data_IF_170547572447
#
_entry.id   IF_170547572447
#
_cell.length_a   1.000
_cell.length_b   1.000
_cell.length_c   1.000
_cell.angle_alpha   90.00
_cell.angle_beta   90.00
_cell.angle_gamma   90.00
#
_symmetry.space_group_name_H-M   'P 1'
#
loop_
_entity.id
_entity.type
_entity.pdbx_description
1 polymer ?
#
# COMPACT_ATOMS: atom_id res chain seq x y z
N UNK A 1 20.96 15.61 4.12
CA UNK A 1 20.63 14.65 4.42
C UNK A 1 20.14 13.28 3.35
N UNK A 2 19.57 12.58 3.91
CA UNK A 2 19.94 11.07 3.03
C UNK A 2 18.27 11.48 2.15
N UNK A 3 18.46 10.66 1.21
CA UNK A 3 16.78 11.01 0.19
C UNK A 3 16.39 10.15 0.52
N UNK A 4 15.07 10.25 0.73
CA UNK A 4 13.92 8.90 0.88
C UNK A 4 13.43 8.36 -0.48
N UNK A 5 14.18 8.89 -1.63
CA UNK A 5 14.00 7.79 -2.68
C UNK A 5 14.89 6.66 -2.88
N UNK A 6 16.01 6.87 -2.01
CA UNK A 6 17.13 6.14 -1.97
C UNK A 6 17.15 5.36 -0.44
N UNK A 7 15.64 5.21 0.08
CA UNK A 7 15.59 4.49 1.08
C UNK A 7 15.18 2.73 0.86
N UNK A 8 15.69 1.65 1.46
CA UNK A 8 14.85 0.48 1.54
C UNK A 8 13.69 0.87 2.36
N UNK A 9 12.54 0.57 2.32
CA UNK A 9 10.99 0.74 3.09
C UNK A 9 10.39 -0.21 3.08
N UNK A 10 10.06 -1.02 4.35
CA UNK A 10 9.11 -2.04 4.20
C UNK A 10 7.68 -1.39 4.63
N UNK A 11 7.04 -1.66 3.22
CA UNK A 11 5.09 -1.77 3.45
C UNK A 11 4.26 -2.80 3.06
N UNK A 12 3.55 -2.48 3.11
CA UNK A 12 1.48 -3.18 3.36
C UNK A 12 1.04 -2.86 2.18
N UNK A 13 1.01 -4.02 1.56
CA UNK A 13 0.09 -3.96 0.45
C UNK A 13 -1.54 -4.04 1.08
N UNK A 14 -2.73 -3.57 0.91
CA UNK A 14 -3.52 -3.56 1.36
C UNK A 14 -3.78 -3.29 3.38
N UNK A 15 -3.16 -2.33 3.70
CA UNK A 15 -3.21 -2.67 4.97
C UNK A 15 -3.68 -2.79 5.99
N UNK A 16 -4.61 -2.52 5.76
CA UNK A 16 -5.86 -2.53 7.06
C UNK A 16 -6.77 -3.69 7.14
N UNK A 17 -6.21 -4.70 6.50
CA UNK A 17 -6.72 -6.01 6.59
C UNK A 17 -6.68 -6.70 8.08
N UNK A 18 -5.87 -6.55 8.59
CA UNK A 18 -5.35 -7.02 9.83
C UNK A 18 -5.71 -6.25 10.66
N UNK A 19 -7.01 -5.36 10.61
CA UNK A 19 -8.06 -5.32 11.69
C UNK A 19 -8.95 -5.69 11.06
N UNK A 20 -9.55 -6.93 10.48
CA UNK A 20 -10.17 -7.75 10.36
C UNK A 20 -11.56 -7.10 9.49
N UNK A 21 -12.63 -7.41 9.42
CA UNK A 21 -13.94 -6.57 8.56
C UNK A 21 -14.92 -6.35 9.44
N UNK A 22 -15.84 -5.68 9.10
CA UNK A 22 -17.14 -5.18 9.61
C UNK A 22 -18.05 -6.50 9.82
N UNK A 23 -18.84 -6.71 10.76
CA UNK A 23 -19.44 -8.01 11.30
C UNK A 23 -19.92 -8.48 9.99
N UNK A 24 -20.45 -7.61 8.95
CA UNK A 24 -21.56 -8.07 7.38
C UNK A 24 -20.32 -8.65 6.50
N UNK A 25 -19.39 -8.25 7.17
CA UNK A 25 -18.26 -8.52 5.93
C UNK A 25 -17.24 -9.39 6.19
N UNK A 26 -17.03 -9.95 7.20
CA UNK A 26 -16.17 -10.76 8.45
C UNK A 26 -15.84 -11.79 7.82
N UNK A 27 -16.95 -13.00 7.41
CA UNK A 27 -16.74 -14.59 7.10
C UNK A 27 -16.06 -14.08 5.54
N UNK A 28 -16.90 -13.24 4.49
CA UNK A 28 -16.33 -13.51 3.64
C UNK A 28 -14.83 -12.72 2.73
N UNK A 29 -14.73 -11.95 3.82
CA UNK A 29 -13.70 -10.90 3.92
C UNK A 29 -12.41 -11.79 4.01
N UNK A 30 -12.55 -12.41 5.35
CA UNK A 30 -11.63 -13.41 5.77
C UNK A 30 -11.31 -14.38 4.40
N UNK A 31 -12.08 -14.63 4.21
CA UNK A 31 -12.40 -15.73 3.41
C UNK A 31 -11.45 -15.18 1.75
N UNK A 32 -11.83 -14.53 1.40
CA UNK A 32 -11.60 -13.59 0.28
C UNK A 32 -10.62 -12.46 0.23
N UNK A 33 -10.59 -11.50 1.34
CA UNK A 33 -9.66 -10.46 1.16
C UNK A 33 -8.45 -9.86 2.20
N UNK A 34 -8.30 -11.10 3.11
CA UNK A 34 -7.01 -10.85 3.66
C UNK A 34 -5.58 -10.63 3.57
N UNK A 35 -4.77 -10.02 3.46
CA UNK A 35 -3.49 -9.82 3.13
C UNK A 35 -2.99 -9.56 4.04
N UNK A 36 -3.10 -8.96 5.27
CA UNK A 36 -2.27 -8.80 6.10
C UNK A 36 -3.32 -9.45 7.71
N UNK A 37 -1.91 -9.61 8.59
CA UNK A 37 -2.34 -10.32 9.96
C UNK A 37 -1.80 -9.13 10.89
N UNK A 38 -1.42 -8.18 11.05
CA UNK A 38 -0.79 -6.96 11.52
C UNK A 38 -1.53 -5.85 11.84
N UNK A 39 -2.33 -5.44 12.74
CA UNK A 39 -2.79 -3.71 12.29
C UNK A 39 -1.41 -3.07 11.92
N UNK A 40 -2.23 -1.86 12.16
CA UNK A 40 -1.26 -0.32 11.47
C UNK A 40 -0.14 -0.53 12.38
N UNK A 41 -0.45 0.07 14.03
CA UNK A 41 0.13 -0.37 15.21
C UNK A 41 1.05 -1.45 15.28
N UNK A 42 1.05 -2.72 15.00
CA UNK A 42 1.81 -3.78 14.62
C UNK A 42 2.54 -3.53 13.88
N UNK A 43 2.23 -3.59 12.82
CA UNK A 43 3.02 -3.29 11.69
C UNK A 43 4.04 -2.04 11.38
N UNK A 44 3.77 -1.01 12.25
CA UNK A 44 4.45 0.10 12.88
C UNK A 44 5.78 -1.24 13.44
N UNK A 45 5.06 -1.35 14.46
CA UNK A 45 6.64 -1.60 15.65
C UNK A 45 7.45 -2.96 14.81
N UNK A 46 6.91 -3.66 14.01
CA UNK A 46 7.86 -4.77 13.28
C UNK A 46 8.70 -3.99 12.33
N UNK A 47 8.27 -2.34 11.95
CA UNK A 47 9.57 -2.00 11.41
C UNK A 47 8.77 -1.52 9.72
N UNK A 48 7.38 -1.20 9.25
CA UNK A 48 6.87 -0.97 8.12
C UNK A 48 6.54 0.32 8.59
N UNK A 49 6.46 1.32 7.01
CA UNK A 49 6.80 2.48 7.20
C UNK A 49 6.17 3.21 6.21
N UNK A 50 5.67 2.07 4.79
CA UNK A 50 5.02 2.77 3.65
C UNK A 50 3.36 1.48 3.97
N UNK A 51 2.66 2.67 3.72
CA UNK A 51 0.86 1.81 4.06
C UNK A 51 0.39 1.85 2.60
N UNK A 52 -0.50 0.96 2.25
CA UNK A 52 -1.67 0.92 1.07
C UNK A 52 -2.74 1.42 1.71
N UNK A 53 -3.11 2.11 1.62
CA UNK A 53 -4.89 2.30 1.58
C UNK A 53 -5.55 2.57 0.75
N UNK A 54 -7.00 2.06 0.72
CA UNK A 54 -8.36 2.26 -0.17
C UNK A 54 -9.17 2.44 0.45
N UNK A 55 -9.44 3.88 0.78
CA UNK A 55 -10.94 5.01 1.47
C UNK A 55 -11.54 4.65 0.62
N UNK A 56 -13.33 4.65 0.87
CA UNK A 56 -14.26 4.64 0.12
C UNK A 56 -15.43 5.27 0.92
N UNK A 57 -16.37 5.96 0.66
CA UNK A 57 -17.26 6.06 1.51
C UNK A 57 -17.93 4.99 1.68
N UNK A 58 -18.60 5.25 3.48
CA UNK A 58 -19.56 4.19 3.81
C UNK A 58 -21.00 4.70 4.25
N UNK A 59 -22.19 4.64 3.67
CA UNK A 59 -22.93 5.41 4.36
C UNK A 59 -23.86 4.32 5.26
N UNK A 60 -24.00 5.03 6.38
CA UNK A 60 -25.16 4.58 7.20
C UNK A 60 -26.27 5.41 7.40
N UNK A 61 -27.75 4.25 7.29
CA UNK A 61 -28.86 4.88 7.65
C UNK A 61 -29.32 4.86 9.05
N UNK A 62 -29.15 5.52 9.75
CA UNK A 62 -29.53 6.27 10.85
C UNK A 62 -30.74 6.29 11.53
N UNK A 63 -31.75 5.06 11.88
CA UNK A 63 -32.69 4.93 12.05
C UNK A 63 -33.78 5.64 13.12
N UNK A 64 -33.47 7.03 13.52
CA UNK A 64 -34.14 7.46 14.80
C UNK A 64 -35.74 6.87 15.13
N UNK A 65 -35.80 6.23 16.21
CA UNK A 65 -37.39 6.05 16.45
C UNK A 65 -38.96 6.88 16.43
N UNK A 66 -38.56 8.10 15.85
CA UNK A 66 -39.52 9.35 15.62
C UNK A 66 -39.35 9.03 14.10
N UNK A 67 -40.80 9.50 13.67
CA UNK A 67 -40.94 9.75 11.97
C UNK A 67 -40.59 10.97 11.11
N UNK A 68 -39.28 11.29 12.02
CA UNK A 68 -38.94 12.75 10.66
C UNK A 68 -36.94 12.00 10.94
N UNK A 69 -37.32 12.51 9.36
CA UNK A 69 -35.99 12.32 8.71
C UNK A 69 -34.75 11.24 9.27
N UNK A 70 -34.72 10.69 8.00
CA UNK A 70 -33.60 9.37 7.35
C UNK A 70 -32.29 10.57 8.02
N UNK A 71 -31.55 10.38 8.40
CA UNK A 71 -29.74 10.83 9.01
C UNK A 71 -29.08 9.56 8.58
N UNK A 72 -28.03 9.93 7.22
CA UNK A 72 -27.26 9.45 6.58
C UNK A 72 -26.03 9.54 7.34
N UNK A 73 -25.17 8.87 8.09
CA UNK A 73 -23.94 9.14 8.61
C UNK A 73 -23.02 8.44 7.25
N UNK A 74 -22.01 9.34 7.01
CA UNK A 74 -20.90 9.27 6.30
C UNK A 74 -19.62 8.61 6.77
N UNK A 75 -18.71 7.81 6.61
CA UNK A 75 -17.43 7.34 6.61
C UNK A 75 -16.35 7.14 5.57
N UNK A 76 -15.16 7.55 6.05
CA UNK A 76 -14.14 6.97 5.24
C UNK A 76 -13.59 6.01 5.68
N UNK A 77 -14.51 4.83 5.33
CA UNK A 77 -13.68 3.39 5.49
C UNK A 77 -12.65 3.26 4.31
N UNK A 78 -11.98 1.74 5.53
CA UNK A 78 -11.01 1.28 4.60
C UNK A 78 -11.45 -0.01 3.59
N UNK A 79 -11.30 0.13 2.58
CA UNK A 79 -11.67 -1.76 1.86
C UNK A 79 -10.69 -2.15 1.27
N UNK A 80 -11.14 -3.57 1.11
CA UNK A 80 -10.64 -4.49 0.20
C UNK A 80 -11.35 -4.88 -0.82
N UNK A 81 -11.39 -4.62 -2.05
CA UNK A 81 -12.65 -4.84 -2.93
C UNK A 81 -14.01 -4.43 -2.31
N UNK A 82 -15.03 -5.14 -2.53
CA UNK A 82 -16.41 -4.54 -1.69
C UNK A 82 -16.20 -4.99 0.00
N UNK A 83 -15.32 -5.34 0.37
CA UNK A 83 -15.53 -5.67 1.93
C UNK A 83 -14.81 -4.80 2.65
N UNK A 84 -15.59 -4.13 3.55
CA UNK A 84 -15.26 -3.59 4.77
C UNK A 84 -14.49 -3.33 5.80
N UNK A 85 -13.22 -3.37 6.33
CA UNK A 85 -12.21 -3.70 7.22
C UNK A 85 -12.99 -3.06 8.21
N UNK A 86 -12.18 -3.43 9.70
CA UNK A 86 -12.87 -2.09 10.35
C UNK A 86 -12.10 -1.01 11.19
N UNK A 87 -11.65 -0.49 9.92
CA UNK A 87 -10.27 0.33 9.96
C UNK A 87 -10.79 1.49 9.41
N UNK A 88 -10.87 3.17 9.66
CA UNK A 88 -11.39 4.33 9.07
C UNK A 88 -9.90 4.72 8.27
N UNK A 89 -10.13 5.74 7.65
CA UNK A 89 -8.79 6.43 6.87
C UNK A 89 -8.43 7.80 7.83
N UNK A 90 -9.56 8.08 8.49
CA UNK A 90 -9.06 9.16 10.37
C UNK A 90 -8.40 8.13 11.42
N UNK A 91 -9.18 6.94 11.50
CA UNK A 91 -8.45 6.04 12.31
C UNK A 91 -6.79 6.03 12.41
N UNK A 92 -6.83 5.97 10.71
CA UNK A 92 -5.27 5.14 10.60
C UNK A 92 -4.30 6.85 10.67
N UNK A 93 -5.15 7.88 10.48
CA UNK A 93 -4.01 8.99 10.77
C UNK A 93 -3.75 9.43 12.22
N UNK A 94 -4.95 8.48 12.93
CA UNK A 94 -4.43 8.18 14.52
C UNK A 94 -3.37 7.85 15.14
N UNK A 95 -3.65 6.49 14.24
CA UNK A 95 -2.62 5.70 14.70
C UNK A 95 -1.08 6.27 14.75
N UNK A 96 -1.12 7.05 13.38
CA UNK A 96 0.00 7.28 12.79
C UNK A 96 0.41 8.31 13.70
N UNK A 97 -0.46 9.43 13.91
CA UNK A 97 0.16 10.54 14.63
C UNK A 97 0.33 10.06 15.92
N UNK A 98 -0.04 9.13 16.90
CA UNK A 98 0.27 8.47 18.27
C UNK A 98 1.91 7.89 17.96
N UNK A 99 1.84 7.28 16.85
CA UNK A 99 3.34 6.74 16.42
C UNK A 99 4.69 7.55 16.39
N UNK A 100 4.27 8.59 15.23
CA UNK A 100 5.02 9.70 15.61
C UNK A 100 5.44 10.71 16.13
N UNK A 101 4.76 10.60 17.26
CA UNK A 101 4.70 11.62 18.13
C UNK A 101 5.57 10.77 19.53
N UNK A 102 5.34 9.34 19.43
CA UNK A 102 6.56 8.29 20.37
C UNK A 102 7.58 8.42 19.76
N UNK A 103 8.05 8.74 18.48
CA UNK A 103 9.03 8.47 17.64
C UNK A 103 9.28 9.34 16.38
N UNK A 104 9.60 10.84 16.64
CA UNK A 104 9.53 11.48 16.01
C UNK A 104 10.80 11.66 15.37
N UNK A 105 11.72 10.78 15.19
CA UNK A 105 13.17 11.02 14.04
C UNK A 105 12.15 9.67 12.85
N UNK A 106 11.46 9.35 12.83
CA UNK A 106 10.51 8.55 12.08
C UNK A 106 9.64 9.04 10.92
N UNK A 107 8.74 8.39 10.40
CA UNK A 107 8.01 8.43 8.82
C UNK A 107 7.10 8.18 8.81
N UNK A 108 5.73 7.93 8.31
CA UNK A 108 5.38 7.34 7.24
C UNK A 108 5.27 7.45 6.08
N UNK A 109 4.62 7.19 4.94
CA UNK A 109 4.60 7.23 3.27
C UNK A 109 3.23 6.59 3.31
N UNK A 110 2.24 7.60 2.89
CA UNK A 110 0.71 6.53 2.49
C UNK A 110 0.53 6.37 1.14
N UNK A 111 0.71 5.45 0.40
CA UNK A 111 -0.12 5.10 -0.66
C UNK A 111 -1.31 4.99 -0.83
N UNK A 112 -2.04 5.48 -1.70
CA UNK A 112 -3.67 5.79 -1.54
C UNK A 112 -4.31 5.46 -2.67
N UNK A 113 -5.44 4.68 -2.80
CA UNK A 113 -6.27 4.94 -3.65
C UNK A 113 -7.75 4.47 -3.77
N UNK A 114 -8.74 5.18 -4.36
CA UNK A 114 -9.86 5.13 -4.50
C UNK A 114 -10.49 3.38 -4.71
N UNK A 115 -10.99 3.02 -4.00
CA UNK A 115 -11.56 1.58 -3.74
C UNK A 115 -13.19 2.04 -4.60
N UNK A 116 -13.17 1.18 -5.75
CA UNK A 116 -14.07 1.83 -6.68
C UNK A 116 -14.95 0.66 -6.85
N UNK A 117 -16.28 0.81 -6.31
CA UNK A 117 -17.29 -0.51 -6.27
C UNK A 117 -17.93 0.24 -7.26
N UNK A 118 -19.22 -0.06 -8.61
CA UNK A 118 -20.16 0.05 -9.31
C UNK A 118 -20.69 1.52 -9.21
N UNK A 119 -21.38 1.25 -7.94
CA UNK A 119 -22.25 2.67 -7.08
C UNK A 119 -21.86 3.50 -6.74
N UNK A 120 -20.56 4.12 -6.27
CA UNK A 120 -20.28 5.20 -5.73
C UNK A 120 -19.87 6.15 -5.71
N UNK A 121 -20.38 7.41 -5.33
CA UNK A 121 -19.90 8.03 -5.81
C UNK A 121 -18.66 9.45 -5.79
N UNK A 122 -17.70 9.53 -7.14
CA UNK A 122 -16.71 10.09 -6.54
C UNK A 122 -16.52 11.48 -6.17
N UNK A 123 -17.24 12.30 -6.41
CA UNK A 123 -17.40 13.61 -5.88
C UNK A 123 -17.95 13.89 -4.55
N UNK A 124 -18.41 13.04 -3.96
CA UNK A 124 -18.47 12.63 -2.28
C UNK A 124 -17.17 12.28 -1.79
N UNK A 125 -16.79 11.14 -2.52
CA UNK A 125 -15.46 10.25 -1.63
C UNK A 125 -13.91 11.83 -2.22
N UNK A 126 -14.07 12.49 -2.91
CA UNK A 126 -12.52 13.57 -3.27
C UNK A 126 -13.48 14.69 -2.01
N UNK A 127 -14.00 15.01 -1.63
CA UNK A 127 -14.71 16.37 -0.88
C UNK A 127 -14.00 15.32 0.74
N UNK A 128 -14.64 14.12 0.80
CA UNK A 128 -14.37 13.42 2.58
C UNK A 128 -12.83 13.07 2.26
N UNK A 129 -11.94 12.80 1.09
CA UNK A 129 -10.81 12.70 0.92
C UNK A 129 -9.94 14.26 1.51
N UNK A 130 -10.16 15.35 0.49
CA UNK A 130 -10.06 16.66 1.15
C UNK A 130 -9.57 16.98 2.41
N UNK A 131 -11.12 16.93 2.78
CA UNK A 131 -11.43 17.36 3.92
C UNK A 131 -10.71 16.71 4.61
N UNK A 132 -10.44 15.36 4.95
CA UNK A 132 -9.92 14.34 6.06
C UNK A 132 -7.98 14.29 5.77
N UNK A 133 -7.40 14.76 4.63
CA UNK A 133 -5.92 15.15 4.31
C UNK A 133 -5.90 16.65 4.77
N UNK A 134 -7.03 17.97 4.80
CA UNK A 134 -6.66 19.29 5.22
C UNK A 134 -6.78 19.21 6.97
N UNK A 135 -7.67 18.09 7.89
CA UNK A 135 -7.61 18.32 9.18
C UNK A 135 -6.24 17.67 9.85
N UNK A 136 -5.45 17.19 8.26
CA UNK A 136 -4.15 16.13 9.24
C UNK A 136 -2.85 17.27 8.37
N UNK A 137 -2.98 18.25 7.99
CA UNK A 137 -2.57 19.31 7.09
C UNK A 137 -0.63 19.22 7.72
N UNK A 138 -1.32 19.36 9.40
CA UNK A 138 0.02 19.89 10.12
C UNK A 138 1.05 17.90 10.14
N UNK A 139 0.69 16.98 9.56
CA UNK A 139 1.88 16.08 9.51
C UNK A 139 1.85 15.92 7.96
N UNK A 140 1.12 16.17 6.81
CA UNK A 140 1.50 15.94 6.10
C UNK A 140 2.76 17.03 5.23
N UNK A 141 3.54 16.19 4.33
CA UNK A 141 4.79 17.05 3.69
C UNK A 141 4.24 16.89 2.36
N UNK A 142 4.62 18.30 2.11
CA UNK A 142 4.23 18.40 -0.07
C UNK A 142 5.55 17.22 -0.35
N UNK A 143 5.11 16.41 -1.67
CA UNK A 143 5.88 15.58 -2.55
C UNK A 143 7.22 16.66 -3.07
N UNK A 144 8.22 16.23 -3.16
CA UNK A 144 9.04 16.37 -3.57
C UNK A 144 10.30 14.93 -4.26
N UNK A 145 10.50 15.56 -5.49
CA UNK A 145 11.54 14.23 -5.98
C UNK A 145 12.35 13.98 -5.28
N UNK A 146 13.37 14.56 -4.45
CA UNK A 146 14.25 14.95 -3.46
C UNK A 146 14.59 15.00 -2.27
N UNK A 147 13.32 14.84 -1.92
CA UNK A 147 12.71 14.83 -0.39
C UNK A 147 13.33 14.21 0.17
N UNK A 148 14.12 14.39 1.34
CA UNK A 148 15.31 14.04 2.19
C UNK A 148 14.38 13.38 3.64
N UNK A 149 14.93 12.33 4.21
CA UNK A 149 14.49 11.63 5.58
C UNK A 149 14.39 13.02 6.37
N UNK A 150 15.19 13.79 6.71
CA UNK A 150 15.34 15.27 7.63
C UNK A 150 13.72 15.70 7.11
N UNK A 151 13.50 16.29 6.07
CA UNK A 151 12.24 17.03 5.71
C UNK A 151 10.97 15.87 6.08
N UNK A 152 11.21 14.67 6.27
CA UNK A 152 10.07 14.12 6.27
C UNK A 152 9.59 13.22 7.46
N UNK A 153 10.66 13.61 8.81
CA UNK A 153 10.87 13.27 10.37
C UNK A 153 9.09 13.61 10.77
N UNK A 154 8.99 12.98 12.01
CA UNK A 154 7.65 13.24 12.25
C UNK A 154 6.04 13.68 11.67
N UNK A 155 6.84 13.36 10.37
CA UNK A 155 5.76 13.72 9.40
C UNK A 155 5.17 12.37 8.49
N UNK A 156 4.47 12.84 7.50
CA UNK A 156 3.66 12.07 6.56
C UNK A 156 3.14 12.20 5.18
N UNK A 157 3.90 11.82 3.91
CA UNK A 157 4.17 12.00 3.02
C UNK A 157 2.55 11.19 1.93
N UNK A 158 2.00 11.81 1.82
CA UNK A 158 0.48 11.08 1.25
C UNK A 158 0.74 11.08 -0.22
N UNK A 159 0.51 9.72 -1.13
CA UNK A 159 0.91 9.84 -2.44
C UNK A 159 -0.32 9.26 -3.26
N UNK A 160 -1.26 9.75 -3.69
CA UNK A 160 -2.95 9.20 -3.98
C UNK A 160 -2.26 8.77 -5.45
N UNK A 161 -3.12 7.83 -6.19
CA UNK A 161 -3.14 7.10 -7.37
C UNK A 161 -4.57 8.01 -8.34
N UNK A 162 -5.78 8.29 -7.40
CA UNK A 162 -6.54 9.12 -7.77
C UNK A 162 -6.22 10.61 -7.31
N UNK A 163 -7.03 11.37 -8.07
CA UNK A 163 -7.28 12.71 -8.14
C UNK A 163 -8.44 12.71 -6.85
N UNK A 164 -7.99 13.90 -6.18
CA UNK A 164 -9.37 14.41 -5.64
C UNK A 164 -9.77 15.77 -5.16
N UNK A 165 -8.56 16.78 -5.81
CA UNK A 165 -8.09 18.04 -5.87
C UNK A 165 -7.69 18.78 -6.97
N UNK A 166 -7.25 19.27 -7.50
CA UNK A 166 -6.50 20.29 -8.46
C UNK A 166 -5.14 19.70 -7.95
N UNK A 167 -4.92 20.16 -7.07
CA UNK A 167 -2.81 20.38 -6.77
C UNK A 167 -3.37 19.50 -5.26
N UNK A 168 -2.64 18.10 -4.74
CA UNK A 168 -2.33 17.20 -4.32
C UNK A 168 -1.95 18.27 -2.61
N UNK A 169 -2.43 17.09 -1.98
CA UNK A 169 -1.95 17.27 -0.91
C UNK A 169 -1.04 16.50 -0.67
N UNK A 170 0.17 16.26 -0.20
CA UNK A 170 1.19 15.49 -0.87
C UNK A 170 1.65 15.08 -2.01
N UNK A 171 1.20 14.54 -2.89
CA UNK A 171 1.52 13.93 -4.31
C UNK A 171 0.38 12.96 -4.96
N UNK A 172 0.34 13.17 -5.90
CA UNK A 172 0.41 12.38 -7.32
C UNK A 172 0.89 11.37 -7.73
N UNK A 173 0.32 10.21 -7.80
CA UNK A 173 0.75 8.93 -8.77
C UNK A 173 0.06 8.79 -10.05
N UNK A 174 0.90 9.36 -11.61
CA UNK A 174 -0.47 8.82 -12.56
C UNK A 174 0.90 7.68 -13.99
N UNK A 175 0.38 7.23 -13.86
CA UNK A 175 0.68 5.72 -14.65
C UNK A 175 1.24 4.70 -14.30
N UNK A 176 0.57 4.39 -13.19
CA UNK A 176 1.10 3.41 -12.80
C UNK A 176 0.76 2.15 -13.38
N UNK A 177 1.44 1.23 -13.46
CA UNK A 177 1.98 -0.22 -14.19
C UNK A 177 1.23 -1.18 -13.12
N UNK A 178 0.94 -2.39 -14.07
CA UNK A 178 0.28 -3.92 -13.88
C UNK A 178 1.31 -4.98 -14.24
N UNK A 179 1.66 -4.83 -15.12
CA UNK A 179 2.34 -5.63 -16.33
C UNK A 179 3.92 -5.88 -15.32
N UNK A 180 4.41 -6.96 -15.94
CA UNK A 180 5.52 -7.81 -15.33
C UNK A 180 7.16 -7.24 -16.49
N UNK A 181 6.66 -5.92 -17.15
CA UNK A 181 7.74 -5.46 -17.82
C UNK A 181 8.71 -4.54 -16.80
N UNK A 182 8.56 -3.93 -16.16
CA UNK A 182 9.47 -2.86 -15.55
C UNK A 182 10.11 -2.37 -16.20
N UNK A 183 9.68 -1.22 -16.99
CA UNK A 183 10.29 -0.36 -18.00
C UNK A 183 10.68 0.99 -17.17
N UNK A 184 11.86 1.06 -16.91
CA UNK A 184 12.11 2.11 -16.15
C UNK A 184 12.14 3.35 -17.33
N UNK A 185 12.46 3.29 -18.55
CA UNK A 185 12.84 4.07 -19.59
C UNK A 185 11.24 4.57 -19.73
N UNK A 186 10.12 4.71 -19.41
CA UNK A 186 8.82 4.91 -19.55
C UNK A 186 8.31 5.05 -18.21
N UNK A 187 8.68 5.95 -16.96
CA UNK A 187 8.07 5.54 -15.82
C UNK A 187 6.92 6.40 -15.49
N UNK A 188 6.62 5.72 -13.95
CA UNK A 188 5.57 6.78 -13.92
C UNK A 188 5.86 8.02 -13.75
N UNK A 189 4.74 8.92 -13.70
CA UNK A 189 5.30 10.21 -12.98
C UNK A 189 4.29 10.80 -11.59
N UNK A 190 4.89 10.94 -11.00
CA UNK A 190 4.66 11.95 -9.46
C UNK A 190 4.58 13.14 -9.75
N UNK A 191 3.69 13.80 -9.11
CA UNK A 191 3.10 15.35 -8.85
C UNK A 191 3.27 15.93 -7.90
N UNK A 192 4.08 16.62 -6.67
CA UNK A 192 3.63 18.04 -5.88
C UNK A 192 3.24 18.79 -6.57
N UNK A 193 2.87 19.82 -5.20
CA UNK A 193 2.37 21.19 -5.59
C UNK A 193 3.38 22.00 -6.53
N UNK A 194 4.67 21.97 -6.68
CA UNK A 194 5.48 22.42 -7.67
C UNK A 194 6.32 22.18 -8.48
N UNK A 195 6.50 20.56 -7.73
CA UNK A 195 7.72 19.66 -8.41
C UNK A 195 6.94 18.55 -9.01
N UNK A 196 7.43 17.95 -10.18
CA UNK A 196 7.60 16.30 -10.58
C UNK A 196 8.53 15.81 -10.10
N UNK A 197 8.37 14.43 -10.09
CA UNK A 197 9.48 13.60 -10.33
C UNK A 197 8.90 12.08 -10.82
N UNK A 198 10.02 11.06 -10.95
CA UNK A 198 9.79 9.74 -11.60
C UNK A 198 9.59 8.41 -10.94
N UNK A 199 8.96 7.40 -11.09
CA UNK A 199 8.46 6.37 -10.27
C UNK A 199 8.52 5.25 -11.59
N UNK A 200 9.65 3.88 -10.88
CA UNK A 200 9.42 3.08 -11.41
C UNK A 200 8.75 2.03 -10.80
N UNK A 201 7.54 1.08 -11.00
CA UNK A 201 6.45 0.60 -10.14
C UNK A 201 6.73 -0.79 -10.96
N UNK A 202 6.17 -1.47 -10.19
CA UNK A 202 6.14 -3.32 -10.56
C UNK A 202 5.23 -3.91 -9.12
N UNK A 203 3.79 -3.87 -10.18
CA UNK A 203 2.70 -4.04 -9.28
C UNK A 203 2.29 -5.36 -9.84
N UNK A 204 2.80 -6.29 -10.57
CA UNK A 204 2.25 -7.39 -11.65
C UNK A 204 1.44 -8.32 -10.37
N UNK A 205 0.37 -8.64 -10.22
CA UNK A 205 -0.46 -9.15 -9.19
C UNK A 205 -0.98 -10.32 -10.25
N UNK A 206 -1.37 -10.20 -11.15
CA UNK A 206 -2.06 -11.01 -11.66
C UNK A 206 -1.73 -12.63 -12.60
N UNK A 207 -1.17 -13.09 -12.04
CA UNK A 207 0.02 -14.28 -12.14
C UNK A 207 -0.85 -15.14 -13.03
N UNK A 208 -2.46 -15.00 -13.50
CA UNK A 208 -2.69 -16.30 -14.21
C UNK A 208 -2.76 -16.22 -15.42
N UNK A 209 -2.39 -14.46 -16.17
CA UNK A 209 -2.51 -14.41 -17.13
C UNK A 209 -1.18 -14.69 -17.85
N UNK A 210 0.04 -13.89 -17.53
CA UNK A 210 1.11 -13.69 -18.11
C UNK A 210 2.46 -14.73 -17.26
N UNK A 211 2.46 -15.66 -16.99
CA UNK A 211 3.64 -16.70 -17.21
C UNK A 211 3.57 -17.48 -15.39
N UNK A 212 2.70 -17.12 -14.79
CA UNK A 212 2.55 -17.16 -13.31
C UNK A 212 3.69 -16.84 -12.11
N UNK A 213 4.22 -17.69 -11.02
CA UNK A 213 4.62 -17.56 -10.45
C UNK A 213 6.01 -16.51 -11.12
N UNK A 214 6.67 -17.65 -11.63
CA UNK A 214 7.46 -17.30 -12.57
C UNK A 214 7.95 -16.35 -13.08
N UNK A 215 6.91 -15.32 -13.66
CA UNK A 215 6.80 -14.31 -14.30
C UNK A 215 7.28 -13.37 -13.17
N UNK A 216 6.35 -13.12 -12.08
CA UNK A 216 6.40 -12.56 -10.76
C UNK A 216 7.39 -12.58 -9.76
N UNK A 217 8.20 -13.42 -10.11
CA UNK A 217 9.59 -13.35 -9.44
C UNK A 217 10.62 -12.76 -9.86
N UNK A 218 10.97 -12.84 -11.24
CA UNK A 218 11.04 -12.19 -12.90
C UNK A 218 11.15 -10.47 -12.58
N UNK A 219 10.05 -9.93 -12.66
CA UNK A 219 9.50 -8.79 -12.26
C UNK A 219 10.05 -8.22 -10.93
N UNK A 220 10.30 -8.76 -9.93
CA UNK A 220 10.29 -8.28 -8.63
C UNK A 220 12.15 -8.45 -8.57
N UNK A 221 12.92 -9.28 -9.18
CA UNK A 221 14.34 -9.06 -9.70
C UNK A 221 14.70 -8.36 -10.51
N UNK A 222 14.03 -7.58 -11.47
CA UNK A 222 14.06 -6.91 -12.06
C UNK A 222 13.67 -5.45 -11.47
N UNK A 223 13.00 -5.33 -10.95
CA UNK A 223 13.01 -3.88 -10.59
C UNK A 223 13.69 -3.59 -9.58
N UNK A 224 14.58 -4.54 -8.53
CA UNK A 224 15.66 -4.53 -7.79
C UNK A 224 16.68 -4.28 -7.73
N UNK A 225 17.06 -5.34 -9.30
CA UNK A 225 18.65 -4.95 -10.19
C UNK A 225 17.96 -2.97 -10.98
N UNK A 226 16.69 -2.99 -11.19
CA UNK A 226 16.53 -1.49 -11.76
C UNK A 226 17.37 -0.43 -11.05
N UNK A 227 16.84 -0.38 -9.18
CA UNK A 227 16.42 0.21 -8.37
C UNK A 227 18.60 0.47 -8.25
N UNK A 228 19.12 -0.39 -8.46
CA UNK A 228 20.45 -0.44 -8.28
C UNK A 228 21.32 -0.45 -9.49
N UNK A 229 20.85 0.27 -10.16
CA UNK A 229 21.73 0.34 -11.72
C UNK A 229 22.56 1.68 -12.11
N UNK A 230 23.54 1.71 -12.04
CA UNK A 230 24.20 2.93 -12.41
C UNK A 230 23.82 4.01 -13.73
N UNK A 231 23.41 3.29 -14.73
CA UNK A 231 22.78 3.77 -15.74
C UNK A 231 21.18 4.58 -15.39
N UNK A 232 20.19 3.75 -14.37
CA UNK A 232 18.94 4.24 -13.71
C UNK A 232 19.23 5.61 -13.42
N UNK A 233 20.35 5.86 -12.31
CA UNK A 233 20.97 6.26 -11.22
C UNK A 233 21.65 7.93 -11.93
N UNK A 234 22.30 7.74 -12.91
CA UNK A 234 22.62 8.62 -13.94
C UNK A 234 21.78 9.61 -14.27
N UNK A 235 20.40 8.60 -15.22
CA UNK A 235 19.41 9.43 -16.17
C UNK A 235 18.72 10.12 -15.40
N UNK A 236 18.26 9.46 -14.30
CA UNK A 236 16.88 9.36 -12.94
C UNK A 236 17.62 9.81 -11.53
N UNK A 237 18.62 10.55 -11.33
CA UNK A 237 18.89 10.59 -9.72
C UNK A 237 17.81 10.63 -8.82
N UNK A 238 16.87 11.04 -8.75
CA UNK A 238 15.41 10.99 -7.90
C UNK A 238 14.48 9.87 -7.94
N UNK A 239 14.91 8.77 -9.16
CA UNK A 239 13.43 7.87 -9.16
C UNK A 239 13.36 7.69 -7.99
N UNK A 240 11.98 7.10 -7.97
CA UNK A 240 11.39 6.62 -6.90
C UNK A 240 11.22 5.31 -7.19
N UNK A 241 11.00 4.07 -6.40
CA UNK A 241 10.80 2.99 -6.83
C UNK A 241 9.95 2.31 -6.03
N UNK A 242 8.66 1.41 -6.34
CA UNK A 242 7.78 0.65 -5.65
C UNK A 242 8.14 -0.80 -6.03
N UNK A 243 7.82 -1.85 -5.10
CA UNK A 243 8.06 -3.10 -5.19
C UNK A 243 7.06 -4.40 -4.64
N UNK A 244 6.30 -4.22 -5.11
CA UNK A 244 5.20 -5.56 -4.82
C UNK A 244 5.68 -6.57 -5.02
N UNK A 245 6.15 -7.39 -3.24
CA UNK A 245 5.94 -9.08 -3.94
C UNK A 245 4.55 -9.30 -3.48
N UNK A 246 3.50 -8.34 -3.08
CA UNK A 246 1.80 -8.86 -3.09
C UNK A 246 1.35 -9.08 -4.38
N UNK A 247 0.43 -10.20 -4.15
CA UNK A 247 -0.31 -10.51 -5.52
C UNK A 247 -0.96 -12.02 -5.04
N UNK A 248 -1.83 -12.88 -5.68
CA UNK A 248 -2.23 -13.67 -5.55
C UNK A 248 -2.36 -14.70 -6.33
N UNK A 249 -2.43 -16.38 -5.89
CA UNK A 249 -2.84 -17.05 -6.63
C UNK A 249 -3.87 -17.57 -6.61
N UNK A 250 -4.72 -18.02 -7.82
CA UNK A 250 -5.86 -18.44 -8.24
C UNK A 250 -5.72 -19.81 -7.04
N UNK A 251 -6.70 -20.12 -6.44
CA UNK A 251 -7.28 -21.40 -5.53
C UNK A 251 -8.35 -22.30 -6.35
N UNK A 252 -8.50 -23.14 -6.33
CA UNK A 252 -9.82 -24.14 -6.76
C UNK A 252 -10.41 -24.63 -5.46
N UNK A 253 -11.39 -24.02 -5.26
CA UNK A 253 -12.32 -24.57 -3.97
C UNK A 253 -13.29 -25.76 -4.24
N UNK A 254 -13.66 -26.50 -3.81
CA UNK A 254 -14.91 -27.23 -4.08
C UNK A 254 -16.25 -26.86 -4.63
N UNK A 255 -16.27 -25.40 -4.13
CA UNK A 255 -17.64 -24.87 -4.31
C UNK A 255 -17.42 -23.49 -5.71
N UNK A 256 -16.80 -23.55 -6.12
CA UNK A 256 -16.13 -22.96 -7.48
C UNK A 256 -15.69 -23.56 -8.69
N UNK A 257 -16.14 -23.53 -9.43
CA UNK A 257 -15.72 -24.20 -11.07
C UNK A 257 -14.69 -23.84 -11.66
N UNK A 258 -14.70 -22.63 -11.46
CA UNK A 258 -13.66 -20.98 -11.50
C UNK A 258 -12.75 -21.16 -10.66
N UNK A 259 -11.14 -20.94 -11.12
CA UNK A 259 -10.29 -20.21 -10.08
C UNK A 259 -10.41 -18.75 -9.40
N UNK A 260 -10.67 -18.98 -8.27
CA UNK A 260 -11.20 -17.51 -7.34
C UNK A 260 -9.59 -16.85 -6.70
N UNK A 261 -9.55 -15.74 -6.69
CA UNK A 261 -8.85 -15.16 -5.61
C UNK A 261 -9.30 -15.25 -4.41
N UNK A 262 -8.37 -15.69 -3.36
CA UNK A 262 -8.67 -15.90 -1.59
C UNK A 262 -7.58 -15.60 -1.02
N UNK A 263 -7.91 -15.17 -0.15
CA UNK A 263 -7.06 -14.97 1.38
C UNK A 263 -5.77 -15.97 1.31
N UNK A 264 -6.30 -17.78 0.99
CA UNK A 264 -5.31 -18.36 1.23
C UNK A 264 -4.31 -18.23 -0.74
N UNK A 265 -4.63 -17.69 -1.55
CA UNK A 265 -3.89 -17.51 -3.01
C UNK A 265 -3.15 -16.08 -2.29
N UNK A 266 -3.50 -15.09 -1.68
CA UNK A 266 -2.30 -14.32 -1.26
C UNK A 266 -1.30 -15.05 -0.45
N UNK A 267 -1.86 -15.61 0.53
CA UNK A 267 -0.56 -16.38 1.76
C UNK A 267 -0.05 -17.44 0.86
N UNK A 268 -0.54 -18.10 -0.23
CA UNK A 268 0.30 -19.17 -1.07
C UNK A 268 1.56 -18.09 -1.97
N UNK A 269 0.84 -16.88 -2.49
CA UNK A 269 2.08 -16.14 -2.95
C UNK A 269 3.17 -15.43 -2.45
N UNK A 270 2.69 -14.88 -0.99
CA UNK A 270 3.17 -14.15 -0.05
C UNK A 270 4.96 -15.30 0.38
N UNK A 271 4.02 -16.84 0.36
CA UNK A 271 5.21 -17.61 0.70
C UNK A 271 6.38 -17.68 -0.21
N UNK A 272 6.48 -17.59 -1.77
CA UNK A 272 7.24 -17.43 -2.62
C UNK A 272 7.84 -16.23 -3.06
N UNK A 273 6.93 -15.00 -2.81
CA UNK A 273 7.98 -13.69 -3.43
C UNK A 273 8.36 -13.35 -2.16
N UNK A 274 8.13 -13.16 -0.73
CA UNK A 274 8.53 -13.08 0.45
C UNK A 274 9.99 -13.56 0.59
N UNK A 275 9.89 -14.93 0.11
CA UNK A 275 11.29 -15.21 0.57
C UNK A 275 12.26 -14.86 -0.70
N UNK A 276 11.67 -15.03 -2.03
CA UNK A 276 12.17 -14.51 -3.31
C UNK A 276 13.26 -13.64 -3.17
N UNK A 277 12.79 -12.57 -2.65
CA UNK A 277 13.28 -10.89 -2.37
C UNK A 277 14.15 -10.93 -0.87
N UNK A 278 14.03 -11.06 0.17
CA UNK A 278 14.36 -11.56 0.82
C UNK A 278 16.19 -12.29 1.03
N UNK A 279 15.91 -13.20 -0.15
CA UNK A 279 17.40 -13.56 -0.54
C UNK A 279 17.52 -13.18 -1.95
N UNK A 280 17.68 -12.39 -2.53
CA UNK A 280 18.08 -11.27 -3.07
C UNK A 280 18.66 -9.89 -2.93
N UNK A 281 18.49 -9.62 -1.54
CA UNK A 281 18.84 -8.44 -0.95
C UNK A 281 19.95 -8.74 0.18
N UNK A 282 21.15 -8.42 -0.91
CA UNK A 282 22.58 -8.34 -0.25
C UNK A 282 23.40 -7.02 -0.04
N UNK A 283 23.84 -7.21 1.46
CA UNK A 283 24.43 -5.90 1.84
C UNK A 283 23.68 -4.50 1.56
N UNK A 284 24.28 -3.81 1.38
CA UNK A 284 23.93 -2.40 1.13
C UNK A 284 23.01 -2.23 -0.39
N UNK A 285 21.58 -2.36 -0.25
CA UNK A 285 21.16 -2.21 -1.59
C UNK A 285 19.81 -1.19 -1.71
N UNK A 286 19.32 -0.48 -2.64
CA UNK A 286 18.19 0.04 -2.78
C UNK A 286 16.88 -0.84 -2.64
N UNK A 287 15.99 -0.40 -2.26
CA UNK A 287 14.56 -1.63 -2.32
C UNK A 287 13.62 -0.36 -2.81
N UNK A 288 13.29 0.81 -2.71
CA UNK A 288 12.43 1.45 -2.81
C UNK A 288 11.68 0.85 -1.61
N UNK A 289 10.25 1.28 -1.97
CA UNK A 289 9.00 0.89 -1.30
C UNK A 289 8.59 -0.54 -1.53
N UNK A 290 8.69 -1.37 -0.43
CA UNK A 290 8.67 -2.97 -0.80
C UNK A 290 6.93 -3.13 -0.35
N UNK A 291 6.07 -3.67 -0.96
CA UNK A 291 4.99 -3.16 -0.88
C UNK A 291 4.46 -5.01 -0.83
N UNK A 292 4.39 -5.57 0.50
CA UNK A 292 4.06 -7.26 0.76
C UNK A 292 2.75 -7.25 1.52
N UNK A 293 2.56 -8.37 1.00
CA UNK A 293 1.58 -8.92 2.33
C UNK A 293 1.97 -10.00 3.33
N UNK A 294 1.19 -10.13 4.79
CA UNK A 294 1.65 -10.49 5.84
C UNK A 294 2.89 -10.33 6.39
N UNK A 295 3.06 -8.83 6.53
CA UNK A 295 4.04 -7.70 7.03
C UNK A 295 4.44 -8.43 8.38
N UNK A 296 5.44 -8.83 8.51
CA UNK A 296 6.00 -8.64 9.91
C UNK A 296 5.82 -10.17 10.95
N UNK A 297 5.37 -11.30 10.16
CA UNK A 297 4.61 -12.12 9.85
C UNK A 297 5.40 -13.43 9.09
N UNK A 298 5.69 -14.60 10.40
CA UNK A 298 6.70 -15.22 9.16
C UNK A 298 5.44 -16.77 8.57
N UNK A 299 4.86 -16.97 9.55
CA UNK A 299 3.69 -18.02 9.08
C UNK A 299 2.23 -17.25 9.00
N UNK A 300 1.14 -17.55 8.07
CA UNK A 300 -0.64 -16.95 8.09
C UNK A 300 -0.99 -18.66 7.73
N UNK A 301 -2.10 -18.64 8.19
CA UNK A 301 -2.55 -20.19 8.10
C UNK A 301 -1.66 -21.40 7.76
N UNK A 302 -1.85 -21.97 7.01
CA UNK A 302 -1.01 -22.97 6.32
C UNK A 302 0.49 -22.99 5.55
N UNK A 303 0.91 -21.66 5.55
CA UNK A 303 1.88 -21.02 4.65
C UNK A 303 2.74 -20.28 5.84
N UNK A 304 4.42 -20.34 5.42
CA UNK A 304 5.14 -19.86 5.80
C UNK A 304 5.20 -18.80 4.91
N UNK A 305 4.92 -17.35 5.37
CA UNK A 305 4.57 -16.39 4.33
C UNK A 305 5.70 -15.13 4.45
N UNK A 306 6.79 -15.71 5.14
CA UNK A 306 8.10 -14.73 5.72
C UNK A 306 7.83 -13.92 5.79
N UNK A 307 7.50 -12.86 5.75
CA UNK A 307 6.70 -11.50 6.10
C UNK A 307 8.10 -11.00 7.12
N UNK A 308 7.98 -11.20 7.70
CA UNK A 308 8.81 -11.05 9.40
C UNK A 308 10.49 -11.22 8.22
N UNK A 309 10.68 -12.19 7.83
CA UNK A 309 12.31 -12.32 7.10
C UNK A 309 12.36 -10.95 6.30
N UNK A 310 11.32 -10.64 5.29
CA UNK A 310 11.11 -9.82 4.23
C UNK A 310 11.59 -8.19 4.92
N UNK A 311 10.48 -8.02 5.70
CA UNK A 311 11.58 -6.97 6.49
C UNK A 311 12.18 -6.49 7.12
N UNK A 312 12.90 -7.81 7.66
CA UNK A 312 13.71 -7.54 8.20
C UNK A 312 15.31 -7.53 7.08
N UNK A 313 15.30 -7.85 6.14
CA UNK A 313 15.97 -8.03 5.24
C UNK A 313 16.12 -6.66 4.81
N UNK A 314 15.10 -6.24 4.39
CA UNK A 314 14.86 -4.50 3.89
C UNK A 314 15.20 -3.92 4.48
N UNK A 315 14.68 -3.65 6.00
CA UNK A 315 15.75 -2.45 6.91
C UNK A 315 17.08 -2.92 6.95
N UNK A 316 17.80 -3.90 6.82
CA UNK A 316 19.35 -4.17 7.48
C UNK A 316 19.96 -3.72 5.99
N UNK A 317 19.35 -3.30 4.58
CA UNK A 317 19.80 -2.96 3.43
C UNK A 317 19.96 -1.64 3.11
N UNK A 318 19.20 -0.85 4.37
CA UNK A 318 19.73 0.59 4.43
C UNK A 318 21.54 0.67 4.99
#
# INVERSE_FOLDING_TARGET
GRRVCHLSIPGTHDACTGYGFLPQDTLAGNYIARTQELNISEQWAVGVRAFDLRPDVREEKLTKSSKKAKETKRTLQIYHGEFATQQTFNGVFNVLRDSLQAHPTEFAIIIMQHERSANRDGSTWEAMVDYALAENSDLIVDFRPDLTVGQLRGRILVLSRDTYRPTPRGGYIKGWRFDAEVDWQKPATMHGYAMEGTLCVQDFYNMTWEGGTTAKLEAIERLLKVANSEEVAKQYPNMWFINHTSGFKYTSTEFTKEPVSTSEGYRANAADTNKFLAERIKGHMTTGLVMMDFAGVDRSGNYDVMGKRLVQAVINSN
#
